data_IF_166318002794
#
_entry.id   IF_166318002794
#
_cell.length_a   1.000
_cell.length_b   1.000
_cell.length_c   1.000
_cell.angle_alpha   90.00
_cell.angle_beta   90.00
_cell.angle_gamma   90.00
#
_symmetry.space_group_name_H-M   'P 1'
#
loop_
_entity.id
_entity.type
_entity.pdbx_description
1 polymer ?
#
# COMPACT_ATOMS: atom_id res chain seq x y z
N UNK A 1 18.32 -22.26 -20.32
CA UNK A 1 17.59 -21.87 -18.55
C UNK A 1 17.51 -20.32 -18.71
N UNK A 2 18.90 -19.74 -19.02
CA UNK A 2 18.47 -18.09 -19.34
C UNK A 2 17.59 -17.35 -20.23
N UNK A 3 17.59 -18.18 -21.33
CA UNK A 3 16.23 -17.62 -22.79
C UNK A 3 14.91 -17.72 -22.05
N UNK A 4 14.39 -19.05 -21.37
CA UNK A 4 13.42 -19.58 -20.79
C UNK A 4 13.17 -18.19 -19.71
N UNK A 5 14.29 -17.83 -18.87
CA UNK A 5 13.74 -16.73 -17.97
C UNK A 5 13.83 -15.35 -18.49
N UNK A 6 14.70 -14.92 -19.63
CA UNK A 6 14.29 -13.57 -20.50
C UNK A 6 13.00 -13.80 -21.43
N UNK A 7 12.46 -14.67 -21.65
CA UNK A 7 10.94 -14.86 -22.28
C UNK A 7 9.97 -14.76 -21.20
N UNK A 8 9.85 -15.36 -19.94
CA UNK A 8 9.70 -15.30 -18.66
C UNK A 8 9.29 -13.77 -18.43
N UNK A 9 10.17 -12.95 -17.97
CA UNK A 9 10.35 -12.06 -17.73
C UNK A 9 10.45 -10.67 -18.22
N UNK A 10 10.64 -10.46 -19.72
CA UNK A 10 10.01 -9.63 -20.37
C UNK A 10 9.06 -9.33 -21.36
N UNK A 11 8.52 -10.28 -21.62
CA UNK A 11 7.08 -10.34 -22.10
C UNK A 11 5.93 -10.56 -21.38
N UNK A 12 5.79 -11.06 -19.93
CA UNK A 12 4.67 -11.10 -19.35
C UNK A 12 3.57 -9.77 -19.09
N UNK A 13 3.66 -8.87 -19.67
CA UNK A 13 2.52 -7.92 -19.70
C UNK A 13 2.05 -8.17 -21.09
N UNK A 14 2.80 -8.81 -22.52
CA UNK A 14 2.17 -8.68 -23.65
C UNK A 14 1.10 -10.24 -23.80
N UNK A 15 2.12 -11.31 -23.21
CA UNK A 15 1.80 -12.63 -23.59
C UNK A 15 0.08 -12.91 -22.26
N UNK A 16 0.49 -11.88 -20.93
CA UNK A 16 -1.16 -11.76 -20.77
C UNK A 16 -2.32 -11.46 -21.40
N UNK A 17 -1.89 -10.51 -21.99
CA UNK A 17 -2.85 -9.33 -22.78
C UNK A 17 -3.79 -10.30 -23.63
N UNK A 18 -2.68 -10.87 -24.68
CA UNK A 18 -2.88 -11.47 -25.58
C UNK A 18 -3.24 -13.39 -25.59
N UNK A 19 -3.26 -13.74 -24.95
CA UNK A 19 -3.82 -14.86 -24.30
C UNK A 19 -5.46 -14.37 -23.45
N UNK A 20 -5.70 -13.35 -22.79
CA UNK A 20 -6.75 -12.75 -22.46
C UNK A 20 -7.85 -11.94 -23.36
N UNK A 21 -7.00 -11.63 -24.61
CA UNK A 21 -7.93 -11.40 -26.46
C UNK A 21 -8.66 -12.34 -26.55
N UNK A 22 -7.78 -13.40 -26.31
CA UNK A 22 -8.13 -14.52 -27.16
C UNK A 22 -9.56 -15.37 -26.39
N UNK A 23 -9.74 -15.22 -24.71
CA UNK A 23 -10.65 -15.99 -24.12
C UNK A 23 -11.79 -15.06 -24.58
N UNK A 24 -11.76 -14.07 -24.72
CA UNK A 24 -12.80 -13.42 -25.31
C UNK A 24 -14.19 -13.45 -26.17
N UNK A 25 -12.74 -13.24 -26.96
CA UNK A 25 -13.88 -13.06 -28.55
C UNK A 25 -13.65 -14.03 -29.56
N UNK A 26 -12.33 -15.11 -29.35
CA UNK A 26 -12.03 -15.90 -30.65
C UNK A 26 -12.42 -16.94 -30.40
N UNK A 27 -13.30 -17.53 -29.16
CA UNK A 27 -13.97 -19.09 -28.75
C UNK A 27 -14.96 -18.92 -30.26
N UNK A 28 -15.91 -17.54 -29.64
CA UNK A 28 -16.97 -17.02 -30.40
C UNK A 28 -16.96 -17.50 -32.42
N UNK A 29 -15.56 -16.47 -31.94
CA UNK A 29 -15.20 -16.79 -33.52
C UNK A 29 -15.30 -18.23 -34.79
N UNK A 30 -14.40 -18.68 -33.45
CA UNK A 30 -14.18 -20.32 -34.26
C UNK A 30 -15.43 -21.15 -34.30
N UNK A 31 -16.48 -20.65 -33.54
CA UNK A 31 -17.86 -21.52 -33.52
C UNK A 31 -18.79 -21.13 -34.42
N UNK A 32 -18.60 -19.52 -34.78
CA UNK A 32 -19.33 -19.37 -35.76
C UNK A 32 -19.02 -19.63 -37.20
N UNK A 33 -17.41 -19.76 -37.29
CA UNK A 33 -16.86 -20.45 -38.64
C UNK A 33 -16.85 -21.57 -38.75
N UNK A 34 -16.99 -22.75 -37.76
CA UNK A 34 -17.09 -24.08 -38.07
C UNK A 34 -18.28 -24.52 -38.11
N UNK A 35 -19.18 -24.08 -37.71
CA UNK A 35 -20.85 -24.29 -37.69
C UNK A 35 -21.50 -24.39 -39.50
N UNK A 36 -21.06 -23.13 -40.27
CA UNK A 36 -21.43 -22.91 -41.44
C UNK A 36 -20.40 -23.69 -42.43
N UNK A 37 -19.06 -24.15 -41.78
CA UNK A 37 -18.53 -25.10 -42.76
C UNK A 37 -18.65 -26.28 -43.01
N UNK A 38 -19.21 -26.98 -41.23
CA UNK A 38 -19.95 -28.33 -41.63
C UNK A 38 -21.20 -28.30 -42.42
N UNK A 39 -21.78 -27.33 -41.79
CA UNK A 39 -23.45 -27.02 -42.30
C UNK A 39 -23.25 -27.18 -44.20
N UNK A 40 -22.10 -26.13 -44.67
CA UNK A 40 -22.24 -26.63 -46.04
C UNK A 40 -21.65 -28.30 -46.25
N UNK A 41 -21.12 -28.80 -45.80
CA UNK A 41 -20.37 -29.83 -46.21
C UNK A 41 -21.73 -31.25 -46.48
N UNK A 42 -22.42 -31.06 -44.96
CA UNK A 42 -23.51 -32.26 -44.15
C UNK A 42 -24.34 -31.70 -45.62
N UNK A 43 -24.97 -30.36 -46.09
CA UNK A 43 -25.99 -29.74 -47.04
C UNK A 43 -25.38 -30.68 -48.69
N UNK A 44 -24.20 -30.88 -49.11
CA UNK A 44 -23.49 -30.92 -49.89
C UNK A 44 -23.43 -32.73 -49.85
N UNK A 45 -22.92 -33.01 -48.79
CA UNK A 45 -23.40 -34.90 -49.00
C UNK A 45 -24.87 -34.85 -48.92
N UNK A 46 -25.53 -34.82 -49.23
CA UNK A 46 -27.36 -34.96 -49.32
C UNK A 46 -28.14 -34.76 -48.41
N UNK A 47 -28.15 -33.81 -47.44
CA UNK A 47 -28.64 -33.71 -46.17
C UNK A 47 -29.86 -32.80 -46.22
N UNK A 48 -30.95 -32.71 -45.84
CA UNK A 48 -32.09 -31.57 -46.08
C UNK A 48 -30.97 -30.15 -45.78
N UNK A 49 -31.84 -29.23 -45.09
CA UNK A 49 -31.44 -28.04 -44.93
C UNK A 49 -31.35 -27.84 -43.73
N UNK A 50 -32.06 -28.36 -42.62
CA UNK A 50 -32.61 -28.13 -41.14
C UNK A 50 -31.75 -29.28 -40.24
N UNK A 51 -31.76 -30.41 -41.07
CA UNK A 51 -31.28 -31.65 -40.41
C UNK A 51 -29.62 -31.32 -40.77
N UNK A 52 -29.15 -30.97 -42.16
CA UNK A 52 -27.66 -30.50 -42.28
C UNK A 52 -27.29 -29.27 -40.99
N UNK A 53 -28.11 -28.25 -40.25
CA UNK A 53 -27.89 -27.32 -39.61
C UNK A 53 -27.76 -28.05 -38.23
N UNK A 54 -28.76 -28.75 -37.47
CA UNK A 54 -28.46 -29.58 -35.88
C UNK A 54 -27.70 -30.55 -36.26
N UNK A 55 -27.02 -31.09 -37.29
CA UNK A 55 -25.73 -32.27 -37.58
C UNK A 55 -24.46 -31.93 -36.96
N UNK A 56 -24.33 -30.04 -37.65
CA UNK A 56 -23.28 -29.43 -38.07
C UNK A 56 -23.39 -29.07 -36.78
N UNK A 57 -24.66 -28.73 -35.47
CA UNK A 57 -24.37 -28.27 -34.47
C UNK A 57 -23.62 -29.10 -33.33
N UNK A 58 -24.00 -30.26 -33.57
CA UNK A 58 -24.31 -31.92 -32.87
C UNK A 58 -22.28 -31.84 -33.31
N UNK A 59 -22.08 -31.75 -34.22
CA UNK A 59 -20.32 -31.62 -34.63
C UNK A 59 -19.36 -30.72 -34.03
N UNK A 60 -19.90 -29.42 -34.01
CA UNK A 60 -19.34 -28.59 -33.36
C UNK A 60 -19.34 -28.97 -31.66
N UNK A 61 -20.25 -29.31 -31.28
CA UNK A 61 -20.31 -30.11 -30.11
C UNK A 61 -18.90 -30.77 -29.46
N UNK A 62 -18.94 -31.92 -30.31
CA UNK A 62 -17.71 -32.62 -30.53
C UNK A 62 -16.07 -31.88 -30.83
N UNK A 63 -15.98 -31.22 -30.75
CA UNK A 63 -14.72 -30.09 -31.11
C UNK A 63 -14.03 -29.74 -30.30
N UNK A 64 -15.22 -29.56 -29.22
CA UNK A 64 -15.25 -28.95 -27.54
C UNK A 64 -14.49 -29.91 -26.80
N UNK A 65 -14.71 -31.09 -27.19
CA UNK A 65 -14.22 -32.25 -26.22
C UNK A 65 -12.95 -33.06 -27.40
N UNK A 66 -12.26 -31.77 -28.49
CA UNK A 66 -11.11 -32.46 -29.11
C UNK A 66 -11.27 -33.82 -29.90
N UNK A 67 -12.71 -33.69 -30.15
CA UNK A 67 -12.77 -35.16 -31.28
C UNK A 67 -13.32 -34.74 -32.80
N UNK A 68 -12.15 -34.83 -33.67
CA UNK A 68 -11.90 -34.36 -35.02
C UNK A 68 -12.66 -35.18 -35.95
N UNK A 69 -14.50 -35.35 -35.95
CA UNK A 69 -15.21 -35.86 -37.15
C UNK A 69 -15.08 -35.53 -38.09
N UNK A 70 -14.74 -36.10 -39.11
CA UNK A 70 -14.84 -35.33 -40.87
C UNK A 70 -15.91 -36.40 -41.47
N UNK A 71 -16.39 -37.32 -41.05
CA UNK A 71 -16.88 -38.33 -42.05
C UNK A 71 -18.10 -37.77 -42.37
N UNK A 72 -18.81 -37.26 -41.71
CA UNK A 72 -20.16 -36.56 -42.79
C UNK A 72 -20.08 -35.52 -43.53
N UNK A 73 -18.87 -35.12 -43.46
CA UNK A 73 -18.08 -33.94 -44.74
C UNK A 73 -16.72 -34.67 -45.75
N UNK A 74 -16.82 -35.93 -45.98
CA UNK A 74 -15.82 -36.63 -46.51
C UNK A 74 -15.93 -35.93 -47.91
N UNK A 75 -16.71 -36.51 -48.57
CA UNK A 75 -17.58 -36.04 -49.90
C UNK A 75 -16.95 -35.21 -50.69
N UNK A 76 -17.24 -33.79 -49.60
CA UNK A 76 -16.53 -32.47 -50.28
C UNK A 76 -15.60 -31.87 -50.03
N UNK A 77 -14.82 -33.10 -48.85
CA UNK A 77 -13.21 -32.73 -48.80
C UNK A 77 -12.30 -33.58 -49.79
N UNK A 78 -13.01 -34.32 -50.33
CA UNK A 78 -12.64 -35.12 -51.46
C UNK A 78 -12.22 -34.39 -52.87
N UNK A 79 -13.51 -34.12 -52.75
CA UNK A 79 -13.90 -33.27 -54.32
C UNK A 79 -13.20 -31.48 -54.10
N UNK A 80 -12.94 -30.75 -53.36
CA UNK A 80 -12.74 -29.84 -52.91
C UNK A 80 -11.36 -29.31 -52.22
N UNK A 81 -10.77 -29.00 -52.56
CA UNK A 81 -9.16 -29.21 -51.96
C UNK A 81 -9.03 -27.82 -51.14
N UNK A 82 -10.00 -26.80 -51.16
CA UNK A 82 -9.73 -25.54 -50.64
C UNK A 82 -10.65 -26.04 -49.56
N UNK A 83 -11.83 -26.59 -49.96
CA UNK A 83 -12.19 -27.01 -48.51
C UNK A 83 -11.77 -27.74 -47.36
N UNK A 84 -11.07 -28.74 -48.05
CA UNK A 84 -10.41 -29.73 -47.30
C UNK A 84 -9.26 -28.96 -46.02
N UNK A 85 -8.91 -27.64 -47.01
CA UNK A 85 -7.76 -26.85 -46.54
C UNK A 85 -8.30 -26.30 -45.45
N UNK A 86 -9.49 -25.24 -45.58
CA UNK A 86 -10.04 -24.89 -44.71
C UNK A 86 -10.75 -25.38 -43.36
N UNK A 87 -11.20 -26.56 -43.94
CA UNK A 87 -11.47 -27.50 -42.17
C UNK A 87 -10.40 -27.57 -41.66
N UNK A 88 -8.82 -28.28 -42.19
CA UNK A 88 -8.19 -28.93 -41.44
C UNK A 88 -7.07 -27.34 -40.53
N UNK A 89 -7.36 -26.26 -41.46
CA UNK A 89 -6.75 -24.27 -40.83
C UNK A 89 -7.92 -24.80 -39.90
N UNK A 90 -9.38 -24.52 -39.59
CA UNK A 90 -9.80 -24.50 -38.68
C UNK A 90 -9.62 -25.50 -37.53
N UNK A 91 -9.70 -27.07 -37.47
CA UNK A 91 -8.87 -27.57 -36.89
C UNK A 91 -7.74 -27.27 -35.83
N UNK A 92 -6.84 -26.69 -36.77
CA UNK A 92 -6.02 -26.29 -36.19
C UNK A 92 -5.76 -25.08 -35.16
N UNK A 93 -6.49 -24.36 -35.62
CA UNK A 93 -7.22 -23.12 -34.91
C UNK A 93 -7.99 -23.37 -33.21
N UNK A 94 -8.82 -24.73 -34.01
CA UNK A 94 -9.69 -24.93 -32.15
C UNK A 94 -8.68 -25.85 -31.52
N UNK A 95 -7.14 -26.49 -31.62
CA UNK A 95 -6.53 -26.82 -31.29
C UNK A 95 -5.75 -25.97 -30.22
N UNK A 96 -5.37 -25.03 -31.19
CA UNK A 96 -4.43 -23.56 -30.72
C UNK A 96 -5.07 -23.17 -29.51
N UNK A 97 -6.60 -23.37 -29.43
CA UNK A 97 -7.56 -22.70 -28.51
C UNK A 97 -7.30 -23.10 -27.17
N UNK A 98 -7.80 -24.49 -27.62
CA UNK A 98 -7.34 -25.11 -26.40
C UNK A 98 -6.31 -25.64 -25.67
N UNK A 99 -4.95 -25.50 -26.19
CA UNK A 99 -4.05 -25.05 -25.69
C UNK A 99 -3.93 -24.26 -24.75
N UNK A 100 -4.29 -22.82 -25.50
CA UNK A 100 -4.07 -21.41 -25.12
C UNK A 100 -4.94 -21.39 -23.78
N UNK A 101 -6.08 -22.05 -23.56
CA UNK A 101 -7.10 -22.20 -22.41
C UNK A 101 -6.00 -23.04 -21.54
N UNK A 102 -5.58 -24.16 -21.87
CA UNK A 102 -5.14 -24.96 -21.21
C UNK A 102 -3.99 -24.68 -19.83
N UNK A 103 -2.56 -23.47 -20.73
CA UNK A 103 -1.91 -23.06 -20.87
C UNK A 103 -2.03 -21.67 -19.79
N UNK A 104 -3.26 -21.12 -19.67
CA UNK A 104 -3.95 -20.05 -19.08
C UNK A 104 -3.97 -20.71 -17.81
N UNK A 105 -4.73 -21.53 -17.65
CA UNK A 105 -4.41 -22.14 -16.04
C UNK A 105 -3.59 -22.86 -15.44
N UNK A 106 -2.58 -23.57 -16.12
CA UNK A 106 -1.73 -24.00 -15.67
C UNK A 106 -0.26 -22.79 -15.15
N UNK A 107 -0.29 -21.85 -16.14
CA UNK A 107 0.68 -20.67 -16.18
C UNK A 107 0.47 -19.68 -14.68
N UNK A 108 -0.81 -19.72 -14.22
CA UNK A 108 -0.62 -19.16 -12.75
C UNK A 108 -0.52 -19.89 -12.09
N UNK A 109 -0.86 -21.28 -11.88
CA UNK A 109 -0.04 -22.06 -10.99
C UNK A 109 1.23 -22.45 -10.87
N UNK A 110 1.79 -22.70 -12.56
CA UNK A 110 3.50 -22.30 -12.05
C UNK A 110 3.81 -21.99 -11.82
N UNK A 111 3.53 -20.68 -12.24
CA UNK A 111 4.14 -19.28 -12.14
C UNK A 111 4.51 -19.41 -10.43
N UNK A 112 2.71 -19.39 -9.14
CA UNK A 112 2.93 -19.12 -7.93
C UNK A 112 4.20 -20.30 -7.14
N UNK A 113 4.08 -21.12 -8.01
CA UNK A 113 4.95 -22.53 -7.65
C UNK A 113 6.49 -21.99 -8.19
N UNK A 114 7.02 -21.37 -9.18
CA UNK A 114 7.86 -21.24 -9.14
C UNK A 114 8.38 -19.87 -8.52
N UNK A 115 7.89 -18.67 -8.06
CA UNK A 115 7.92 -18.05 -6.77
C UNK A 115 8.24 -17.79 -5.52
N UNK A 116 7.24 -19.35 -5.06
CA UNK A 116 7.53 -20.06 -3.93
C UNK A 116 9.03 -21.06 -4.01
N UNK A 117 9.46 -21.25 -5.37
CA UNK A 117 10.75 -21.94 -5.52
C UNK A 117 11.72 -21.12 -5.38
N UNK A 118 11.46 -19.73 -6.18
CA UNK A 118 12.80 -18.56 -5.71
C UNK A 118 13.17 -17.96 -4.55
N UNK A 119 11.57 -17.54 -3.51
CA UNK A 119 12.12 -17.38 -1.77
C UNK A 119 12.44 -18.73 -1.27
N UNK A 120 12.49 -20.11 -1.55
CA UNK A 120 13.11 -20.95 -1.00
C UNK A 120 14.40 -20.94 -1.17
N UNK A 121 14.73 -20.98 -2.44
CA UNK A 121 16.36 -21.79 -2.94
C UNK A 121 16.82 -20.44 -2.96
N UNK A 122 16.52 -19.05 -3.55
CA UNK A 122 17.34 -18.08 -3.27
C UNK A 122 18.98 -17.43 -2.25
N UNK A 123 20.06 -17.08 -2.45
CA UNK A 123 20.67 -16.45 -1.48
C UNK A 123 20.28 -15.20 -1.62
N UNK A 124 19.50 -14.69 -2.38
CA UNK A 124 19.50 -13.18 -1.90
C UNK A 124 18.43 -12.34 -0.55
N UNK A 125 18.56 -11.63 -0.26
CA UNK A 125 18.24 -11.04 0.90
C UNK A 125 16.56 -10.97 0.90
N UNK A 126 15.39 -11.68 1.75
CA UNK A 126 14.45 -11.29 1.71
C UNK A 126 13.99 -10.65 2.17
N UNK A 127 12.40 -9.88 1.67
CA UNK A 127 11.12 -8.88 2.19
C UNK A 127 9.69 -8.97 2.09
N UNK A 128 9.79 -9.49 3.53
CA UNK A 128 8.15 -10.23 3.47
C UNK A 128 7.22 -9.46 4.33
N UNK A 129 6.26 -9.05 3.29
CA UNK A 129 5.31 -7.93 3.94
C UNK A 129 3.90 -8.12 4.08
N UNK A 130 3.07 -8.27 4.97
CA UNK A 130 2.17 -9.08 5.81
C UNK A 130 0.76 -7.39 5.44
N UNK A 131 0.08 -8.17 5.18
CA UNK A 131 -1.40 -6.93 4.90
C UNK A 131 -1.22 -6.51 3.19
N UNK A 132 -2.42 -5.99 2.72
CA UNK A 132 -3.21 -5.93 1.53
C UNK A 132 -3.55 -4.10 0.92
N UNK A 133 -2.57 -3.45 2.13
CA UNK A 133 -2.55 -1.29 1.58
C UNK A 133 -2.00 -1.39 0.31
N UNK A 134 -2.36 0.08 -0.02
CA UNK A 134 -1.37 0.64 -0.98
C UNK A 134 -0.16 0.79 -0.92
N UNK A 135 0.63 1.23 0.88
CA UNK A 135 1.51 1.16 1.64
C UNK A 135 2.38 0.31 0.98
N UNK A 136 1.88 -0.90 1.49
CA UNK A 136 2.81 -1.95 1.03
C UNK A 136 2.96 -2.51 -0.15
N UNK A 137 2.25 -1.87 -1.33
CA UNK A 137 1.90 -2.03 -2.32
C UNK A 137 3.00 -0.88 -2.93
N UNK A 138 3.88 0.06 -2.25
CA UNK A 138 4.22 0.87 -2.40
C UNK A 138 5.89 0.96 -2.08
N UNK A 139 5.71 0.08 -1.13
CA UNK A 139 7.27 -0.14 -0.02
C UNK A 139 7.79 -1.87 -0.96
N UNK A 140 6.86 -2.44 -1.78
CA UNK A 140 6.83 -3.69 -2.96
C UNK A 140 7.70 -3.36 -3.54
N UNK A 141 7.07 -1.83 -4.44
CA UNK A 141 7.47 -1.53 -5.81
C UNK A 141 8.78 -0.72 -5.46
N UNK A 142 8.84 0.19 -4.65
CA UNK A 142 10.62 0.47 -4.48
C UNK A 142 11.39 -0.39 -3.97
N UNK A 143 11.26 -1.54 -3.40
CA UNK A 143 12.20 -2.40 -3.11
C UNK A 143 12.97 -3.14 -4.59
N UNK A 144 14.15 -3.04 -4.98
CA UNK A 144 14.56 -3.76 -6.04
C UNK A 144 15.62 -4.55 -6.27
N UNK A 145 16.79 -4.84 -5.00
CA UNK A 145 17.47 -5.67 -4.70
C UNK A 145 17.06 -6.53 -4.28
N UNK A 146 15.87 -7.02 -3.45
CA UNK A 146 15.52 -8.14 -2.60
C UNK A 146 14.64 -9.26 -3.07
N UNK A 147 14.79 -10.32 -2.40
CA UNK A 147 13.14 -11.04 -2.94
C UNK A 147 11.91 -10.41 -2.08
N UNK A 148 11.06 -10.24 -2.78
CA UNK A 148 9.85 -9.51 -2.50
C UNK A 148 8.57 -10.28 -2.31
N UNK A 149 7.96 -10.27 -0.98
CA UNK A 149 7.13 -11.11 -1.29
C UNK A 149 5.51 -10.29 -0.24
N UNK A 150 4.54 -10.06 -0.72
CA UNK A 150 3.10 -9.68 -0.45
C UNK A 150 2.85 -11.17 0.62
N UNK A 151 2.08 -11.36 1.60
CA UNK A 151 1.47 -12.12 2.28
C UNK A 151 0.66 -11.93 3.08
N UNK A 152 -0.65 -12.21 2.90
CA UNK A 152 -2.38 -11.97 3.29
C UNK A 152 -3.32 -12.81 2.75
N UNK A 153 -4.72 -12.99 3.41
CA UNK A 153 -5.88 -13.66 2.81
C UNK A 153 -5.89 -12.86 1.59
N UNK A 154 -5.70 -13.70 0.78
CA UNK A 154 -6.23 -12.80 -0.30
C UNK A 154 -7.65 -13.14 -0.98
N UNK A 155 -8.72 -12.54 -1.79
CA UNK A 155 -9.62 -12.93 -2.33
C UNK A 155 -9.10 -13.43 -3.94
N UNK A 156 -9.94 -14.39 -4.79
CA UNK A 156 -9.14 -14.71 -6.01
C UNK A 156 -9.45 -13.71 -7.03
N UNK A 157 -10.09 -12.41 -6.69
CA UNK A 157 -9.80 -11.03 -7.74
C UNK A 157 -8.64 -10.38 -7.21
N UNK A 158 -8.13 -10.54 -5.96
CA UNK A 158 -7.01 -9.96 -5.62
C UNK A 158 -5.58 -10.76 -5.79
N UNK A 159 -5.43 -12.23 -6.06
CA UNK A 159 -4.75 -12.70 -6.52
C UNK A 159 -4.66 -12.67 -8.21
N UNK A 160 -5.67 -12.40 -8.72
CA UNK A 160 -6.08 -12.39 -10.51
C UNK A 160 -4.82 -11.00 -10.18
N UNK A 161 -5.28 -10.07 -10.06
CA UNK A 161 -4.80 -8.57 -9.71
C UNK A 161 -3.62 -8.44 -9.74
N UNK A 162 -2.87 -9.24 -8.48
CA UNK A 162 -1.50 -9.44 -8.77
C UNK A 162 -0.87 -10.08 -9.38
N UNK A 163 -1.51 -11.37 -10.01
CA UNK A 163 -0.45 -11.92 -10.85
C UNK A 163 -0.66 -10.89 -12.16
N UNK A 164 -1.51 -10.68 -12.55
CA UNK A 164 -1.56 -9.66 -13.69
C UNK A 164 -0.33 -8.59 -13.64
N UNK A 165 -0.07 -7.84 -12.09
CA UNK A 165 0.93 -6.74 -11.74
C UNK A 165 2.21 -7.64 -11.90
N UNK A 166 2.33 -8.63 -11.65
CA UNK A 166 3.90 -8.88 -11.14
C UNK A 166 4.18 -8.96 -9.95
N UNK A 167 3.34 -8.86 -8.80
CA UNK A 167 3.54 -8.81 -7.65
C UNK A 167 3.62 -10.55 -7.19
N UNK A 168 4.57 -10.71 -6.41
CA UNK A 168 4.74 -11.85 -5.47
C UNK A 168 3.74 -12.05 -4.30
N UNK A 169 2.87 -12.84 -4.40
CA UNK A 169 2.24 -12.77 -3.08
C UNK A 169 2.51 -14.04 -2.64
N UNK A 170 2.20 -14.47 -1.27
CA UNK A 170 1.26 -16.06 -0.65
C UNK A 170 -0.10 -15.58 0.15
N UNK A 171 -1.01 -16.73 -0.16
CA UNK A 171 -2.37 -16.31 0.46
C UNK A 171 -2.81 -17.74 1.20
N UNK A 172 -2.85 -17.02 2.63
CA UNK A 172 -2.96 -17.74 3.82
C UNK A 172 -3.15 -16.60 4.64
N UNK A 173 -4.63 -17.54 5.74
CA UNK A 173 -4.65 -17.27 7.03
C UNK A 173 -3.69 -17.96 7.84
N UNK A 174 -2.87 -18.87 7.84
CA UNK A 174 -1.98 -19.46 8.82
C UNK A 174 -0.46 -18.80 8.58
N UNK A 175 0.16 -17.22 9.54
CA UNK A 175 1.18 -16.71 9.23
C UNK A 175 2.06 -17.48 9.88
N UNK A 176 1.46 -18.19 10.80
CA UNK A 176 3.10 -19.00 11.54
C UNK A 176 3.54 -20.12 10.46
N UNK A 177 2.74 -20.93 9.62
CA UNK A 177 3.47 -21.69 8.83
C UNK A 177 4.40 -21.30 7.59
N UNK A 178 4.06 -19.53 7.06
CA UNK A 178 4.86 -18.69 6.31
C UNK A 178 6.17 -18.98 6.69
N UNK A 179 6.15 -18.36 8.35
CA UNK A 179 7.39 -18.45 8.76
C UNK A 179 8.23 -19.21 9.26
N UNK A 180 8.13 -20.84 9.67
CA UNK A 180 8.62 -21.60 9.56
C UNK A 180 9.19 -22.62 8.25
N UNK A 181 8.29 -21.98 7.31
CA UNK A 181 8.51 -22.56 5.77
C UNK A 181 9.31 -21.78 4.90
N UNK A 182 9.78 -20.43 5.34
CA UNK A 182 10.51 -19.72 4.53
C UNK A 182 11.67 -18.86 5.32
N UNK A 183 11.49 -18.93 6.61
CA UNK A 183 12.81 -18.52 7.49
C UNK A 183 13.94 -19.71 7.60
N UNK A 184 14.87 -19.78 6.61
CA UNK A 184 15.60 -20.22 6.61
C UNK A 184 17.13 -19.99 7.24
N UNK A 185 17.18 -20.90 8.92
CA UNK A 185 17.89 -20.24 9.34
C UNK A 185 19.81 -21.01 9.48
N UNK A 186 19.79 -21.80 8.25
CA UNK A 186 21.20 -22.40 7.88
C UNK A 186 21.85 -21.70 6.71
N UNK A 187 21.32 -20.96 6.17
CA UNK A 187 22.08 -19.95 5.34
C UNK A 187 22.08 -18.75 6.08
N UNK A 188 23.58 -18.79 6.72
CA UNK A 188 23.71 -17.83 7.23
C UNK A 188 24.13 -15.90 6.59
N UNK A 189 23.99 -15.88 5.34
CA UNK A 189 24.47 -14.77 4.83
C UNK A 189 22.86 -13.98 4.76
N UNK A 190 21.92 -14.81 4.37
CA UNK A 190 20.55 -14.22 4.33
C UNK A 190 20.42 -13.21 4.83
N UNK A 191 19.91 -11.76 5.22
CA UNK A 191 19.06 -10.71 5.37
C UNK A 191 17.32 -10.80 5.09
N UNK A 192 16.73 -10.37 6.50
CA UNK A 192 15.43 -10.96 6.65
C UNK A 192 14.77 -9.39 6.85
N UNK A 193 14.19 -9.02 6.04
CA UNK A 193 13.20 -7.61 6.72
C UNK A 193 11.78 -8.12 6.57
N UNK A 194 10.86 -7.95 7.39
CA UNK A 194 9.37 -8.45 7.81
C UNK A 194 8.94 -7.13 8.15
N UNK A 195 7.97 -6.70 7.41
CA UNK A 195 7.15 -5.33 7.46
C UNK A 195 5.68 -6.27 7.93
N UNK A 196 5.58 -6.03 9.21
CA UNK A 196 3.44 -6.12 9.65
C UNK A 196 2.53 -5.39 9.13
N UNK A 197 2.13 -4.53 8.56
CA UNK A 197 1.02 -3.84 8.36
C UNK A 197 -0.11 -4.36 7.83
N UNK A 198 -0.92 -4.71 8.88
CA UNK A 198 -2.69 -4.90 7.86
C UNK A 198 -3.70 -4.14 8.17
N UNK A 199 -4.35 -3.76 7.48
CA UNK A 199 -5.24 -3.50 8.34
C UNK A 199 -5.85 -2.99 9.47
N UNK A 200 -5.80 -3.88 10.70
CA UNK A 200 -6.11 -4.13 11.96
C UNK A 200 -4.60 -4.47 13.12
N UNK A 201 -4.55 -3.24 13.81
CA UNK A 201 -3.88 -3.42 14.97
C UNK A 201 -3.56 -4.80 15.70
N UNK A 202 -4.87 -5.32 16.03
CA UNK A 202 -4.71 -6.47 16.94
C UNK A 202 -3.99 -7.38 15.87
N UNK A 203 -4.27 -7.75 14.28
CA UNK A 203 -3.62 -8.29 13.95
C UNK A 203 -2.10 -8.34 13.64
N UNK A 204 -2.13 -7.04 13.50
CA UNK A 204 -0.62 -6.84 13.71
C UNK A 204 0.28 -7.41 14.92
N UNK A 205 -0.28 -7.12 15.69
CA UNK A 205 0.30 -7.64 17.02
C UNK A 205 0.35 -8.96 17.48
N UNK A 206 -0.48 -9.61 16.53
CA UNK A 206 -1.00 -11.03 16.92
C UNK A 206 0.42 -11.54 16.10
N UNK A 207 0.46 -11.28 14.43
CA UNK A 207 1.58 -11.71 13.82
C UNK A 207 2.73 -11.53 14.26
N UNK A 208 3.11 -10.11 15.07
CA UNK A 208 4.50 -9.93 15.68
C UNK A 208 4.49 -11.11 16.58
N UNK A 209 3.43 -11.91 17.40
CA UNK A 209 3.35 -12.30 19.15
C UNK A 209 4.25 -13.60 18.17
N UNK A 210 3.19 -14.32 17.17
CA UNK A 210 4.03 -15.55 16.64
C UNK A 210 4.73 -15.65 15.83
N UNK A 211 5.27 -14.42 15.58
CA UNK A 211 7.13 -14.29 15.00
C UNK A 211 7.80 -14.39 16.44
N UNK A 212 7.34 -13.99 17.61
CA UNK A 212 8.54 -13.58 18.93
C UNK A 212 7.90 -15.13 19.01
N UNK A 213 7.30 -15.65 19.39
CA UNK A 213 6.86 -17.08 19.56
C UNK A 213 7.84 -18.47 18.79
N UNK A 214 7.57 -18.37 17.73
CA UNK A 214 8.33 -18.88 16.58
C UNK A 214 9.89 -19.02 16.54
N UNK A 215 10.37 -18.08 17.50
CA UNK A 215 12.03 -17.39 17.25
C UNK A 215 12.56 -18.04 18.59
N UNK A 216 11.69 -17.40 19.19
CA UNK A 216 11.85 -18.40 20.89
C UNK A 216 11.75 -20.04 21.11
N UNK A 217 11.16 -20.41 20.17
CA UNK A 217 11.14 -22.08 19.78
C UNK A 217 12.70 -22.54 19.12
N UNK A 218 13.61 -21.80 18.90
CA UNK A 218 14.78 -22.07 18.19
C UNK A 218 15.79 -21.99 18.72
N UNK A 219 16.96 -23.11 18.81
CA UNK A 219 17.74 -23.12 19.40
C UNK A 219 18.59 -21.93 20.01
N UNK A 220 19.58 -21.38 21.16
CA UNK A 220 20.43 -20.27 21.13
C UNK A 220 21.07 -19.60 20.16
N UNK A 221 22.27 -20.69 19.53
CA UNK A 221 23.02 -20.37 18.81
C UNK A 221 22.12 -20.10 17.46
N UNK A 222 20.68 -20.45 17.01
CA UNK A 222 19.79 -20.28 15.90
C UNK A 222 19.84 -18.85 16.05
N UNK A 223 18.97 -18.09 17.64
CA UNK A 223 18.67 -16.95 17.84
C UNK A 223 19.99 -15.88 17.57
N UNK A 224 20.68 -16.30 18.14
CA UNK A 224 21.88 -15.17 17.95
C UNK A 224 22.19 -14.48 16.26
N UNK A 225 22.29 -16.05 15.62
CA UNK A 225 22.66 -15.55 14.19
C UNK A 225 21.13 -14.98 13.49
N UNK A 226 20.11 -15.54 13.98
CA UNK A 226 18.69 -14.60 13.47
C UNK A 226 19.02 -13.12 13.57
N UNK A 227 19.34 -12.36 15.32
CA UNK A 227 19.00 -11.53 15.46
C UNK A 227 19.93 -10.25 14.63
N UNK A 228 21.23 -10.88 13.75
CA UNK A 228 22.01 -10.20 13.37
C UNK A 228 21.79 -9.89 11.87
N UNK A 229 20.66 -10.13 11.58
CA UNK A 229 19.81 -10.82 9.81
C UNK A 229 18.43 -10.58 9.88
N UNK A 230 17.51 -10.63 10.80
CA UNK A 230 15.76 -10.39 10.72
C UNK A 230 15.88 -8.92 11.83
N UNK A 231 15.31 -8.33 10.81
CA UNK A 231 14.56 -6.77 11.33
C UNK A 231 13.17 -7.13 11.25
N UNK A 232 12.32 -6.99 11.85
CA UNK A 232 10.57 -6.95 12.32
C UNK A 232 10.42 -5.38 12.13
N UNK A 233 9.66 -4.97 11.50
CA UNK A 233 8.73 -3.58 11.25
C UNK A 233 7.41 -4.06 11.75
N UNK A 234 6.98 -3.02 12.93
CA UNK A 234 5.17 -3.63 12.98
C UNK A 234 4.79 -2.23 12.71
N UNK A 235 3.68 -2.31 12.15
CA UNK A 235 2.81 -0.94 11.96
C UNK A 235 1.49 -0.88 12.64
N UNK A 236 1.76 0.43 13.25
CA UNK A 236 0.42 0.43 14.47
C UNK A 236 -0.32 1.63 14.77
N UNK A 237 -0.88 1.70 15.63
CA UNK A 237 -1.73 2.97 16.30
C UNK A 237 -0.57 3.71 17.43
N UNK A 238 -0.33 4.47 17.87
CA UNK A 238 0.31 5.25 19.28
C UNK A 238 -0.73 4.44 20.34
N UNK A 239 -1.59 4.38 20.19
CA UNK A 239 -2.00 4.05 21.80
C UNK A 239 -2.22 2.23 21.48
N UNK A 240 -1.42 1.27 20.98
CA UNK A 240 -1.48 0.33 21.41
C UNK A 240 0.73 0.27 21.32
N UNK A 241 1.72 1.38 21.25
CA UNK A 241 2.34 1.24 21.62
C UNK A 241 3.35 0.28 23.04
N UNK A 242 2.42 0.54 23.82
CA UNK A 242 3.05 0.14 25.15
C UNK A 242 2.26 -1.34 25.17
N UNK A 243 1.79 -1.77 24.79
CA UNK A 243 1.26 -3.38 24.37
C UNK A 243 2.56 -3.99 23.62
N UNK A 244 2.63 -3.09 22.95
CA UNK A 244 3.92 -3.84 21.66
C UNK A 244 5.22 -3.63 22.16
N UNK A 245 5.48 -2.67 23.61
CA UNK A 245 7.15 -2.81 23.88
C UNK A 245 6.54 -4.13 25.07
N UNK A 246 5.62 -4.21 25.81
CA UNK A 246 5.41 -5.62 26.17
C UNK A 246 5.89 -6.75 26.06
N UNK A 247 5.49 -6.86 24.73
CA UNK A 247 6.13 -7.82 23.61
C UNK A 247 6.82 -8.43 23.62
N UNK A 248 7.70 -7.15 22.96
CA UNK A 248 8.66 -7.05 22.61
C UNK A 248 10.04 -7.17 23.73
N UNK A 249 9.64 -6.98 24.74
CA UNK A 249 10.81 -6.82 26.09
C UNK A 249 11.27 -8.57 26.08
N UNK A 250 10.19 -9.37 26.08
CA UNK A 250 10.64 -10.79 25.41
C UNK A 250 11.22 -11.28 24.11
N UNK A 251 11.42 -10.53 23.45
CA UNK A 251 11.89 -10.70 22.14
C UNK A 251 13.58 -10.87 22.29
N UNK A 252 14.37 -12.03 21.81
CA UNK A 252 15.43 -11.87 21.07
C UNK A 252 15.99 -11.28 19.35
N UNK A 253 14.92 -10.51 18.99
CA UNK A 253 14.96 -10.03 17.98
C UNK A 253 14.71 -8.13 17.61
N UNK A 254 15.30 -7.98 16.35
CA UNK A 254 15.28 -6.74 16.69
C UNK A 254 14.18 -6.09 15.87
N UNK A 255 13.11 -5.91 16.51
CA UNK A 255 11.24 -5.23 16.27
C UNK A 255 11.44 -3.78 16.79
N UNK A 256 10.72 -3.46 15.70
CA UNK A 256 10.12 -1.79 15.90
C UNK A 256 8.89 -1.62 15.67
N UNK A 257 8.65 -0.64 16.60
CA UNK A 257 7.04 -0.24 16.12
C UNK A 257 7.42 0.55 15.53
N UNK A 258 6.47 1.26 14.17
CA UNK A 258 6.54 2.49 13.63
C UNK A 258 4.87 2.62 13.65
N UNK A 259 4.70 3.72 14.21
CA UNK A 259 3.74 4.88 14.12
C UNK A 259 3.45 5.45 12.96
N UNK A 260 2.96 5.18 12.15
CA UNK A 260 2.65 5.74 10.73
C UNK A 260 2.26 7.11 10.84
N UNK A 261 1.73 7.52 12.00
CA UNK A 261 1.00 8.93 12.12
C UNK A 261 2.52 9.66 12.44
N UNK A 262 3.05 9.61 13.42
CA UNK A 262 4.59 9.89 13.69
C UNK A 262 5.45 10.14 12.50
N UNK A 263 5.53 9.00 11.42
CA UNK A 263 6.75 8.87 10.21
C UNK A 263 5.89 9.71 9.30
N UNK A 264 4.21 10.21 9.01
CA UNK A 264 3.96 11.25 8.22
C UNK A 264 4.43 12.59 8.87
N UNK A 265 4.21 12.80 10.36
CA UNK A 265 4.46 14.13 10.65
C UNK A 265 5.99 14.12 10.89
N UNK A 266 7.00 13.56 10.76
CA UNK A 266 8.34 13.75 10.84
C UNK A 266 8.69 14.22 9.04
N UNK A 267 8.10 12.87 7.91
CA UNK A 267 8.52 13.77 6.72
C UNK A 267 7.74 15.03 6.59
N UNK A 268 6.76 15.22 7.08
CA UNK A 268 5.83 16.84 6.82
C UNK A 268 7.06 17.91 7.35
N UNK A 269 7.20 17.84 8.76
CA UNK A 269 8.11 18.95 9.45
C UNK A 269 9.52 19.10 8.47
N UNK A 270 10.02 17.82 8.08
CA UNK A 270 11.10 17.93 7.70
C UNK A 270 11.03 18.65 6.28
N UNK A 271 9.90 18.34 5.33
CA UNK A 271 9.91 19.06 4.29
C UNK A 271 9.39 20.49 4.03
N UNK A 272 8.55 20.86 5.67
CA UNK A 272 7.63 22.11 5.36
C UNK A 272 8.59 22.83 6.72
N UNK A 273 9.51 22.89 7.27
CA UNK A 273 9.65 23.70 7.87
C UNK A 273 9.36 24.98 7.99
N UNK A 274 8.72 25.43 9.16
CA UNK A 274 8.18 26.51 9.49
C UNK A 274 9.06 27.97 8.52
N UNK A 275 10.31 27.80 9.29
CA UNK A 275 11.82 28.60 9.55
C UNK A 275 11.76 28.82 7.72
N UNK A 276 11.44 27.92 6.62
CA UNK A 276 11.92 27.50 5.37
C UNK A 276 10.87 28.84 4.86
N UNK A 277 9.69 29.51 5.28
CA UNK A 277 8.74 30.41 4.81
C UNK A 277 8.79 31.47 4.92
N UNK A 278 9.53 31.96 6.47
CA UNK A 278 10.04 33.21 6.46
C UNK A 278 10.89 33.66 5.91
N UNK A 279 10.67 35.35 5.85
CA UNK A 279 11.47 35.94 4.85
C UNK A 279 11.65 36.84 5.99
N UNK A 280 13.06 38.19 5.09
CA UNK A 280 13.91 39.17 5.86
C UNK A 280 13.52 40.16 6.83
N UNK A 281 12.02 40.60 6.95
CA UNK A 281 11.28 41.06 7.70
C UNK A 281 10.68 40.38 9.02
N UNK A 282 10.92 39.01 9.45
CA UNK A 282 10.55 37.75 10.18
C UNK A 282 12.01 36.94 10.95
N UNK A 283 12.85 36.77 10.08
CA UNK A 283 13.98 36.20 10.22
C UNK A 283 15.35 37.13 10.10
N UNK A 284 16.37 37.07 10.72
CA UNK A 284 17.66 38.40 10.52
C UNK A 284 18.44 36.98 10.00
N UNK A 285 19.13 37.15 9.06
CA UNK A 285 19.48 35.60 8.67
C UNK A 285 21.36 35.68 8.86
N UNK A 286 21.53 36.80 9.36
CA UNK A 286 22.98 37.14 9.68
C UNK A 286 23.03 36.22 10.92
N UNK A 287 21.90 36.24 11.66
CA UNK A 287 22.08 35.71 13.64
C UNK A 287 21.65 34.37 13.47
N UNK A 288 20.54 34.25 12.27
CA UNK A 288 19.32 33.39 12.33
C UNK A 288 18.10 33.41 13.23
N UNK A 289 18.06 34.45 13.90
CA UNK A 289 17.33 34.73 15.24
C UNK A 289 15.73 35.35 14.52
N UNK A 290 14.92 35.00 15.28
CA UNK A 290 13.39 35.78 14.88
C UNK A 290 13.55 37.17 15.49
N UNK A 291 12.64 37.65 14.74
CA UNK A 291 12.98 39.45 15.20
C UNK A 291 11.70 38.89 16.30
N UNK A 292 11.92 40.20 17.55
CA UNK A 292 11.18 40.10 18.25
C UNK A 292 9.19 40.31 18.07
N UNK A 293 9.21 41.51 17.23
CA UNK A 293 7.60 41.38 17.24
C UNK A 293 6.87 40.62 16.04
N UNK A 294 7.41 39.73 15.48
CA UNK A 294 7.18 38.66 14.77
C UNK A 294 6.22 37.50 15.63
N UNK A 295 5.52 37.20 15.39
CA UNK A 295 4.32 35.80 16.17
C UNK A 295 4.42 35.22 15.14
N UNK A 296 4.69 33.76 15.46
CA UNK A 296 4.16 32.76 14.65
C UNK A 296 3.52 31.72 15.27
N UNK A 297 2.14 31.63 14.20
CA UNK A 297 1.24 30.89 14.36
C UNK A 297 0.75 29.82 13.51
N UNK A 298 0.20 28.49 14.48
CA UNK A 298 0.28 27.62 13.31
C UNK A 298 -1.43 26.99 13.88
N UNK A 299 -2.38 26.62 12.73
CA UNK A 299 -3.46 26.48 12.77
C UNK A 299 -3.72 25.26 12.42
N UNK A 300 -4.00 24.18 13.33
CA UNK A 300 -4.31 22.66 12.87
C UNK A 300 -5.50 22.33 13.13
N UNK A 301 -6.26 22.36 11.84
CA UNK A 301 -7.39 21.81 11.07
C UNK A 301 -8.17 20.72 11.55
N UNK A 302 -8.33 20.11 12.03
CA UNK A 302 -8.86 18.59 12.34
C UNK A 302 -7.70 18.29 13.55
N UNK A 303 -8.21 17.81 14.49
CA UNK A 303 -7.14 17.67 15.58
C UNK A 303 -7.17 15.72 15.49
N UNK A 304 -7.33 14.97 14.64
CA UNK A 304 -7.38 13.65 14.50
C UNK A 304 -5.79 13.09 15.16
N UNK A 305 -5.30 11.74 14.87
CA UNK A 305 -3.58 11.35 15.23
C UNK A 305 -2.78 11.90 14.25
N UNK A 306 -3.35 12.56 12.77
CA UNK A 306 -2.17 12.92 12.10
C UNK A 306 -1.51 13.88 12.50
N UNK A 307 -2.77 15.04 12.78
CA UNK A 307 -2.31 16.55 13.47
C UNK A 307 -2.11 16.60 14.87
N UNK A 308 -2.35 15.53 15.63
CA UNK A 308 -1.62 15.23 16.94
C UNK A 308 -0.41 15.12 16.75
N UNK A 309 0.53 14.43 15.96
CA UNK A 309 1.63 13.66 15.82
C UNK A 309 2.36 14.89 15.06
N UNK A 310 1.93 15.44 14.11
CA UNK A 310 2.38 17.10 13.61
C UNK A 310 2.63 17.73 15.16
N UNK A 311 1.49 18.07 15.30
CA UNK A 311 1.75 18.92 16.97
C UNK A 311 2.77 18.58 17.79
N UNK A 312 3.35 17.74 18.13
CA UNK A 312 4.46 16.92 18.89
C UNK A 312 5.29 17.16 18.09
N UNK A 313 5.66 16.46 16.83
CA UNK A 313 6.66 16.55 15.96
C UNK A 313 7.12 18.30 15.74
N UNK A 314 6.12 18.73 15.51
CA UNK A 314 6.29 20.61 15.55
C UNK A 314 7.03 21.32 16.84
N UNK A 315 6.45 20.96 17.66
CA UNK A 315 6.91 21.83 19.02
C UNK A 315 7.90 21.32 18.83
N UNK A 316 8.77 20.03 18.79
CA UNK A 316 10.15 19.52 18.90
C UNK A 316 10.83 20.02 17.97
N UNK A 317 10.72 20.41 17.08
CA UNK A 317 11.55 21.28 15.84
C UNK A 317 11.57 22.13 15.65
N UNK A 318 10.71 22.92 15.50
CA UNK A 318 9.90 24.63 15.05
C UNK A 318 10.08 25.13 16.45
N UNK A 319 11.73 25.53 17.40
CA UNK A 319 12.12 26.28 18.38
C UNK A 319 12.88 26.81 17.96
N UNK A 320 12.47 28.01 17.76
CA UNK A 320 13.36 29.78 17.27
C UNK A 320 13.19 30.44 18.75
N UNK A 321 14.61 31.21 18.65
CA UNK A 321 15.18 32.20 19.21
C UNK A 321 14.78 33.38 18.42
N UNK A 322 14.79 34.76 19.90
CA UNK A 322 14.47 35.71 19.20
C UNK A 322 16.06 36.76 19.99
N UNK A 323 16.11 37.54 19.70
CA UNK A 323 17.60 38.28 20.56
C UNK A 323 17.12 39.26 21.15
N UNK A 324 16.17 39.28 21.80
CA UNK A 324 15.72 39.83 23.45
C UNK A 324 16.34 40.66 23.57
N UNK A 325 16.22 41.88 24.46
CA UNK A 325 16.14 43.04 24.82
C UNK A 325 18.17 42.96 25.26
N UNK A 326 18.49 42.07 26.24
CA UNK A 326 19.64 41.23 26.57
C UNK A 326 20.12 39.86 26.55
N UNK A 327 19.11 38.54 26.64
CA UNK A 327 19.75 37.42 26.42
C UNK A 327 18.95 37.31 25.44
N UNK A 328 19.53 36.08 24.61
CA UNK A 328 18.50 34.87 23.17
C UNK A 328 17.33 34.11 24.31
N UNK A 329 15.92 34.53 24.04
CA UNK A 329 15.05 33.68 24.39
C UNK A 329 13.96 33.20 23.34
N UNK A 330 13.63 31.77 24.17
CA UNK A 330 12.68 31.18 23.02
C UNK A 330 11.73 31.98 22.46
N UNK A 331 11.79 31.59 21.43
CA UNK A 331 10.39 32.68 20.86
C UNK A 331 9.45 30.99 20.82
N UNK A 332 7.83 31.08 21.40
CA UNK A 332 7.18 30.10 21.46
C UNK A 332 6.30 30.59 19.77
N UNK A 333 5.76 28.96 19.57
CA UNK A 333 5.01 29.19 18.33
C UNK A 333 3.48 29.01 19.27
N UNK A 334 2.60 29.82 18.52
CA UNK A 334 1.58 30.17 19.24
C UNK A 334 0.13 29.00 18.70
N UNK A 335 0.07 27.75 18.80
CA UNK A 335 -0.82 26.71 18.47
C UNK A 335 -2.53 26.93 18.61
N UNK A 336 -3.04 26.95 17.48
CA UNK A 336 -4.42 26.93 17.42
C UNK A 336 -5.34 25.72 16.87
N UNK A 337 -5.96 25.39 17.77
CA UNK A 337 -6.64 23.99 17.47
C UNK A 337 -8.04 23.74 16.94
N UNK A 338 -8.46 23.65 16.10
CA UNK A 338 -9.70 23.68 15.43
C UNK A 338 -10.22 22.27 15.34
N UNK A 339 -11.42 21.79 15.97
CA UNK A 339 -11.71 20.36 15.99
C UNK A 339 -13.18 20.52 16.20
N UNK A 340 -13.77 19.11 16.43
CA UNK A 340 -15.42 19.33 16.99
C UNK A 340 -15.40 18.46 18.52
N UNK A 341 -15.86 19.62 18.96
CA UNK A 341 -15.92 18.88 20.42
C UNK A 341 -16.54 17.38 20.95
N UNK A 342 -17.69 17.40 19.91
CA UNK A 342 -18.56 16.39 20.32
C UNK A 342 -18.17 15.16 20.06
N UNK A 343 -17.20 14.86 19.28
CA UNK A 343 -16.17 13.40 19.12
C UNK A 343 -15.82 12.96 20.19
N UNK A 344 -15.72 11.38 20.17
CA UNK A 344 -15.11 10.74 21.43
C UNK A 344 -13.12 10.88 21.20
N UNK A 345 -12.79 11.77 20.44
CA UNK A 345 -11.76 12.29 19.98
C UNK A 345 -11.03 12.52 21.34
N UNK A 346 -11.98 13.60 21.54
CA UNK A 346 -11.72 14.74 22.99
C UNK A 346 -11.30 13.88 24.38
N UNK A 347 -11.80 12.73 24.71
CA UNK A 347 -10.82 11.76 25.30
C UNK A 347 -9.41 11.36 25.14
N UNK A 348 -9.13 11.18 24.36
CA UNK A 348 -8.15 10.77 23.20
C UNK A 348 -7.03 11.69 23.54
N UNK A 349 -7.68 12.88 23.34
CA UNK A 349 -6.90 14.12 23.26
C UNK A 349 -6.50 14.70 24.15
N UNK A 350 -7.64 14.67 25.19
CA UNK A 350 -6.93 14.83 27.11
C UNK A 350 -5.93 13.69 27.23
N UNK A 351 -6.21 12.90 27.28
CA UNK A 351 -5.38 11.54 27.75
C UNK A 351 -3.63 11.96 26.90
N UNK A 352 -4.01 12.03 25.63
CA UNK A 352 -2.70 12.43 25.16
C UNK A 352 -1.70 13.45 25.09
N UNK A 353 -2.71 14.68 25.75
CA UNK A 353 -1.95 15.69 25.78
C UNK A 353 -1.50 15.80 27.45
N UNK A 354 -2.57 15.02 28.29
CA UNK A 354 -1.74 15.27 30.11
C UNK A 354 -0.43 13.83 29.85
N UNK A 355 -0.63 13.18 28.94
CA UNK A 355 0.66 11.98 28.95
C UNK A 355 1.77 12.94 28.69
N UNK A 356 1.23 13.91 27.44
CA UNK A 356 2.39 14.43 26.93
C UNK A 356 3.06 15.47 27.81
N UNK A 357 2.13 16.31 28.57
CA UNK A 357 2.62 17.08 29.74
C UNK A 357 3.24 16.95 30.81
N UNK A 358 3.02 15.31 31.45
CA UNK A 358 3.45 14.44 32.09
C UNK A 358 5.12 14.13 31.54
N UNK A 359 4.61 14.04 30.61
CA UNK A 359 6.28 13.51 30.23
C UNK A 359 7.11 14.78 30.26
N UNK A 360 6.87 15.67 29.69
CA UNK A 360 7.76 17.24 29.33
C UNK A 360 7.65 17.90 31.04
N UNK A 361 6.84 17.91 31.81
CA UNK A 361 6.83 17.73 33.42
C UNK A 361 7.63 17.53 34.03
N UNK A 362 8.17 15.75 33.84
CA UNK A 362 8.79 15.03 34.79
C UNK A 362 10.23 15.21 34.53
N UNK A 363 10.72 15.75 33.32
CA UNK A 363 12.41 15.73 33.10
C UNK A 363 12.52 16.71 33.80
N UNK A 364 13.83 16.28 34.54
CA UNK A 364 14.72 17.14 35.39
C UNK A 364 14.83 18.25 34.87
N UNK A 365 14.79 19.35 35.58
CA UNK A 365 15.38 20.89 35.43
C UNK A 365 16.25 21.05 34.50
N UNK A 366 17.15 19.98 34.48
CA UNK A 366 18.59 20.61 33.98
C UNK A 366 18.88 19.84 32.27
N UNK A 367 17.30 19.09 31.84
CA UNK A 367 17.25 18.86 30.58
C UNK A 367 16.67 19.87 29.71
N UNK A 368 17.35 20.64 29.28
CA UNK A 368 17.99 21.32 28.00
C UNK A 368 16.67 21.87 26.62
N UNK A 369 15.49 21.36 27.45
CA UNK A 369 14.35 21.89 26.31
C UNK A 369 13.34 22.43 27.08
N UNK A 370 13.47 23.51 27.00
CA UNK A 370 12.32 24.39 27.61
C UNK A 370 11.40 24.11 26.98
N UNK A 371 10.28 23.11 26.68
CA UNK A 371 9.04 22.92 26.58
C UNK A 371 8.46 24.18 26.47
N UNK A 372 7.69 24.72 25.59
CA UNK A 372 7.20 25.70 24.80
C UNK A 372 5.98 25.58 26.35
N UNK A 373 5.71 26.45 26.87
CA UNK A 373 4.49 26.54 27.71
C UNK A 373 3.09 26.10 26.43
N UNK A 374 2.87 25.01 26.76
CA UNK A 374 1.40 24.38 25.92
C UNK A 374 0.49 25.58 25.82
N UNK A 375 0.50 25.64 24.28
CA UNK A 375 -1.10 26.26 23.84
C UNK A 375 -1.95 26.05 24.88
N UNK A 376 -2.41 26.77 25.88
CA UNK A 376 -3.40 26.73 27.09
C UNK A 376 -4.52 26.42 26.16
N UNK A 377 -5.11 25.17 27.02
CA UNK A 377 -6.44 24.77 25.78
C UNK A 377 -7.38 25.92 25.55
N UNK A 378 -6.97 27.25 25.52
CA UNK A 378 -7.68 28.90 25.54
C UNK A 378 -7.32 29.07 23.92
N UNK A 379 -6.93 28.05 23.58
CA UNK A 379 -6.73 28.26 22.30
C UNK A 379 -7.55 26.83 21.14
N UNK A 380 -8.48 26.34 21.96
CA UNK A 380 -9.40 25.62 21.21
C UNK A 380 -10.48 25.75 20.90
N UNK A 381 -10.52 25.93 19.27
CA UNK A 381 -11.93 26.21 18.51
C UNK A 381 -12.66 24.87 18.18
N UNK A 382 -14.02 25.52 18.18
CA UNK A 382 -15.22 24.67 17.75
C UNK A 382 -14.76 24.35 16.06
N UNK A 383 -14.57 23.62 15.72
CA UNK A 383 -14.43 23.14 14.56
C UNK A 383 -16.30 23.24 13.50
N UNK A 384 -16.56 24.44 13.02
CA UNK A 384 -17.46 24.05 12.34
C UNK A 384 -17.45 24.92 10.82
N UNK A 385 -16.66 23.90 9.77
CA UNK A 385 -16.37 24.77 8.68
C UNK A 385 -17.52 25.39 7.60
N UNK A 386 -18.87 25.03 7.75
CA UNK A 386 -19.75 25.50 7.20
C UNK A 386 -20.49 26.98 8.05
N UNK A 387 -19.62 27.30 9.38
CA UNK A 387 -19.44 28.26 9.56
C UNK A 387 -18.85 29.45 9.37
N UNK A 388 -19.37 30.86 9.24
CA UNK A 388 -18.78 31.93 9.02
C UNK A 388 -17.61 32.26 10.00
N UNK A 389 -18.23 31.83 11.59
CA UNK A 389 -17.25 32.33 12.65
C UNK A 389 -16.18 31.39 12.91
N UNK A 390 -16.14 30.17 12.03
CA UNK A 390 -14.56 29.28 11.93
C UNK A 390 -13.70 30.67 10.87
N UNK A 391 -14.12 30.71 9.91
CA UNK A 391 -13.17 31.70 9.41
C UNK A 391 -12.70 32.87 9.74
N UNK A 392 -14.25 33.72 10.37
CA UNK A 392 -13.54 34.97 11.08
C UNK A 392 -12.74 34.79 12.22
N UNK A 393 -12.76 34.05 12.99
CA UNK A 393 -11.83 33.60 13.82
C UNK A 393 -10.21 33.24 13.61
N UNK A 394 -10.15 32.46 12.51
CA UNK A 394 -8.49 32.36 11.58
C UNK A 394 -8.30 33.70 10.81
N UNK A 395 -9.35 34.70 10.56
CA UNK A 395 -8.87 35.97 10.26
C UNK A 395 -8.55 36.86 10.73
N UNK A 396 -9.12 36.85 12.23
CA UNK A 396 -9.06 37.50 13.29
C UNK A 396 -7.66 37.75 13.98
N UNK A 397 -7.41 36.21 14.20
CA UNK A 397 -5.88 35.78 14.25
C UNK A 397 -4.59 36.10 13.84
N UNK A 398 -5.01 35.69 12.45
CA UNK A 398 -3.97 36.15 11.19
C UNK A 398 -3.33 37.20 10.68
N UNK A 399 -4.43 38.40 11.17
CA UNK A 399 -4.41 39.79 10.80
C UNK A 399 -3.80 40.94 11.97
N UNK A 400 -3.73 40.08 13.33
CA UNK A 400 -3.43 40.62 14.58
C UNK A 400 -2.04 41.51 14.47
N UNK A 401 -1.15 40.98 13.87
CA UNK A 401 -0.08 42.01 13.22
C UNK A 401 0.40 41.25 11.98
N UNK A 402 0.78 42.48 11.26
CA UNK A 402 0.82 42.28 9.48
C UNK A 402 2.45 41.42 9.36
N UNK A 403 3.15 41.39 10.67
CA UNK A 403 4.75 40.86 10.74
C UNK A 403 4.49 39.47 10.85
N UNK A 404 3.22 39.28 11.66
CA UNK A 404 3.21 37.49 11.57
C UNK A 404 3.18 36.95 10.93
N UNK A 405 3.79 35.35 10.81
CA UNK A 405 4.30 34.31 9.98
C UNK A 405 2.65 33.30 10.61
N UNK A 406 2.05 33.11 9.67
CA UNK A 406 0.50 32.20 9.42
C UNK A 406 0.58 30.75 9.15
N UNK A 407 0.87 29.74 9.34
CA UNK A 407 0.88 28.18 8.95
C UNK A 407 -0.55 27.66 9.16
N UNK A 408 -1.55 27.09 8.37
CA UNK A 408 -2.31 26.45 8.44
C UNK A 408 -2.46 25.00 7.76
N UNK A 409 -2.10 24.15 8.76
CA UNK A 409 -2.71 22.97 8.54
C UNK A 409 -3.56 21.92 8.92
N UNK A 410 -3.94 21.38 7.33
CA UNK A 410 -5.26 20.66 7.48
C UNK A 410 -5.32 18.97 7.65
N UNK A 411 -5.34 18.27 8.56
CA UNK A 411 -5.52 17.04 8.39
C UNK A 411 -6.86 16.55 8.75
N UNK A 412 -7.99 17.29 8.24
CA UNK A 412 -9.38 16.63 8.47
C UNK A 412 -10.40 15.72 7.55
N UNK A 413 -11.04 14.95 7.97
CA UNK A 413 -11.73 14.11 6.87
C UNK A 413 -11.14 13.23 5.54
N UNK A 414 -11.20 13.57 5.05
CA UNK A 414 -11.04 12.52 3.39
C UNK A 414 -9.88 13.74 2.84
N UNK A 415 -9.07 13.30 1.84
CA UNK A 415 -8.10 14.35 1.09
C UNK A 415 -8.93 15.49 0.26
N UNK A 416 -10.16 15.12 -0.07
CA UNK A 416 -11.01 15.72 -1.11
C UNK A 416 -11.36 16.97 -0.08
N UNK A 417 -12.04 16.10 1.16
CA UNK A 417 -12.56 17.63 1.91
C UNK A 417 -11.29 18.78 2.63
N UNK A 418 -10.39 18.01 2.37
CA UNK A 418 -8.87 18.73 3.15
C UNK A 418 -8.68 19.68 1.62
N UNK A 419 -8.58 19.69 0.21
CA UNK A 419 -8.31 20.24 -0.87
C UNK A 419 -9.44 20.95 -0.90
N UNK A 420 -10.76 20.86 -0.88
CA UNK A 420 -11.74 22.07 -1.18
C UNK A 420 -12.01 22.45 0.51
N UNK A 421 -11.21 22.82 1.48
CA UNK A 421 -11.16 23.41 2.55
C UNK A 421 -9.91 24.30 2.21
N UNK A 422 -8.96 23.85 1.74
CA UNK A 422 -8.04 24.98 1.26
C UNK A 422 -8.44 26.06 0.52
N UNK A 423 -8.89 25.66 -0.50
CA UNK A 423 -9.76 26.52 -1.73
C UNK A 423 -10.09 27.54 -0.79
N UNK A 424 -11.43 27.11 -0.14
CA UNK A 424 -12.24 28.20 0.83
C UNK A 424 -11.56 28.75 1.38
N UNK A 425 -10.28 28.46 2.25
CA UNK A 425 -9.85 29.24 3.01
C UNK A 425 -8.92 30.27 2.30
N UNK A 426 -8.52 30.16 0.97
CA UNK A 426 -7.67 31.01 0.07
C UNK A 426 -8.89 32.36 -0.30
N UNK A 427 -9.69 31.42 -0.70
CA UNK A 427 -10.90 32.43 -1.06
C UNK A 427 -11.52 33.61 -0.50
N UNK A 428 -11.45 32.80 0.98
CA UNK A 428 -11.85 33.96 1.97
C UNK A 428 -11.13 35.29 2.36
N UNK A 429 -9.62 34.47 2.50
CA UNK A 429 -8.59 35.63 2.80
C UNK A 429 -8.57 36.24 1.79
N UNK A 430 -9.22 36.09 0.37
CA UNK A 430 -9.63 37.91 -0.62
C UNK A 430 -10.31 38.95 0.09
#
# INVERSE_FOLDING_TARGET
>A
YLMIKYLILKKQHEHISFIRSFKKGKCAIIFLTTIPLYWIGNFYAGKDLLSSFFYSISRVGKLVVLEFDTSSISSLMESNSLYRFTIYFNFILVLINALCFVLSIIHQRIWCWWQNLLIKKSNKDKLFIFGNNSENISIYKSEKNRIKTLIDNLSDKEKENFYKKGISFISTQKYKNVIKKYLNIEKKDIKYTIVINTKDDKENIAICKNFIDTINSFSDTDKIHLFLRLRIFVFGDPENQSVFEEIVSKSSCCISYINKYQQIAIDFVDRYPFAKFMNKNQIDYDTSLIRDNVNINAFLIGFGKTNQEIFLTSVANNQFITSGDNDPQLKQVNYYIFDNKETENNKHLNHNYYRFKNECSNGDQNDYLPLPSYPAFENYCHLDINNTDFYNQIKNIANRNTNDENFIIIAFGSDLENIDLSHKLVEKRK
#
